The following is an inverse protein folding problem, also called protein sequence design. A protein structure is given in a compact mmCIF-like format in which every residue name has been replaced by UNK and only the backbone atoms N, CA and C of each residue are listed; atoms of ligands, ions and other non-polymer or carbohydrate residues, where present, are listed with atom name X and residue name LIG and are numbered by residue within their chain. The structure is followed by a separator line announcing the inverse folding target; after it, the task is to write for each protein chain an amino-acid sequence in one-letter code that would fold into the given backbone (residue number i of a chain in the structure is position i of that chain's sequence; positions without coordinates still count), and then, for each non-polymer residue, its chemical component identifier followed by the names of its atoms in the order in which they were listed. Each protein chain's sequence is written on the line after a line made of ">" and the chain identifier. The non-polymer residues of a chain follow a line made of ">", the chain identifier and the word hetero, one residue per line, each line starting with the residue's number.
data_IF_693037576000
#
_entry.id   IF_693037576000
#
_cell.length_a   1.000
_cell.length_b   1.000
_cell.length_c   1.000
_cell.angle_alpha   90.00
_cell.angle_beta   90.00
_cell.angle_gamma   90.00
#
_symmetry.space_group_name_H-M   'P 1'
#
loop_
_entity.id
_entity.type
_entity.pdbx_description
1 polymer ?
#
# COMPACT_ATOMS: atom_id res chain seq x y z
N UNK A 1 -28.36 -0.13 21.92
CA UNK A 1 -28.91 -1.16 20.44
C UNK A 1 -27.73 -0.67 19.79
N UNK A 2 -27.62 0.25 19.42
CA UNK A 2 -26.76 0.84 17.96
C UNK A 2 -25.25 -0.04 17.52
N UNK A 3 -24.45 -0.14 19.05
CA UNK A 3 -23.09 -1.00 18.80
C UNK A 3 -23.45 -2.49 18.45
N UNK A 4 -24.47 -3.07 18.97
CA UNK A 4 -25.05 -4.32 18.51
C UNK A 4 -25.36 -5.02 17.29
N UNK A 5 -25.51 -4.36 16.42
CA UNK A 5 -25.81 -4.28 15.03
C UNK A 5 -24.31 -4.10 13.78
N UNK A 6 -23.37 -3.28 14.45
CA UNK A 6 -22.34 -3.50 13.77
C UNK A 6 -22.08 -4.53 13.12
N UNK A 7 -22.30 -5.69 13.34
CA UNK A 7 -21.47 -6.96 12.60
C UNK A 7 -22.73 -7.22 11.48
N UNK A 8 -23.45 -6.71 11.22
CA UNK A 8 -24.33 -7.35 9.68
C UNK A 8 -24.16 -6.12 9.11
N UNK A 9 -23.48 -7.00 7.97
CA UNK A 9 -23.18 -6.32 6.62
C UNK A 9 -24.64 -6.40 6.22
N UNK A 10 -25.03 -4.99 5.66
CA UNK A 10 -26.16 -4.96 5.21
C UNK A 10 -26.19 -5.09 3.61
N UNK A 11 -27.06 -5.97 3.75
CA UNK A 11 -27.26 -6.39 2.23
C UNK A 11 -27.85 -5.11 1.24
N UNK A 12 -27.35 -4.97 0.00
CA UNK A 12 -27.99 -3.58 -1.10
C UNK A 12 -29.47 -4.00 -1.12
N UNK A 13 -30.06 -4.99 -1.47
CA UNK A 13 -30.97 -5.35 -1.42
C UNK A 13 -32.16 -5.66 -0.17
N UNK A 14 -31.46 -5.44 1.16
CA UNK A 14 -32.33 -5.48 2.47
C UNK A 14 -32.50 -3.83 2.67
N UNK A 15 -31.06 -2.91 2.35
CA UNK A 15 -31.20 -1.53 2.14
C UNK A 15 -32.55 -0.54 1.41
N UNK A 16 -32.66 -1.49 -0.18
CA UNK A 16 -33.77 -0.74 -0.64
C UNK A 16 -34.61 -1.24 -0.52
N UNK A 17 -35.37 -2.27 0.58
CA UNK A 17 -36.08 -2.62 0.63
C UNK A 17 -36.78 -1.40 2.45
N UNK A 18 -36.00 -1.61 2.66
CA UNK A 18 -36.41 -0.41 4.22
C UNK A 18 -35.88 0.67 3.90
N UNK A 19 -35.67 1.61 2.79
CA UNK A 19 -35.37 2.47 3.08
C UNK A 19 -35.91 3.11 1.63
N UNK A 20 -37.34 3.65 1.53
CA UNK A 20 -37.89 4.25 0.32
C UNK A 20 -36.99 5.20 -0.44
N UNK A 21 -35.59 5.20 -0.82
CA UNK A 21 -34.95 5.86 -1.55
C UNK A 21 -34.98 5.70 -3.25
N UNK A 22 -35.03 6.90 -3.74
CA UNK A 22 -34.69 6.11 -5.33
C UNK A 22 -33.53 6.79 -6.09
N UNK A 23 -32.62 6.70 -4.82
CA UNK A 23 -31.19 6.24 -5.50
C UNK A 23 -30.94 4.55 -6.64
N UNK A 24 -30.16 5.39 -7.46
CA UNK A 24 -29.85 3.54 -8.27
C UNK A 24 -28.83 2.46 -7.31
N UNK A 25 -29.13 1.45 -7.89
CA UNK A 25 -28.45 0.17 -6.98
C UNK A 25 -26.45 0.32 -7.00
N UNK A 26 -26.27 1.22 -8.28
CA UNK A 26 -24.69 1.08 -8.41
C UNK A 26 -24.48 2.49 -7.73
N UNK A 27 -25.41 3.48 -6.80
CA UNK A 27 -24.86 4.41 -6.25
C UNK A 27 -24.98 3.43 -4.40
N UNK A 28 -25.87 3.30 -4.04
CA UNK A 28 -26.43 2.59 -2.61
C UNK A 28 -25.62 1.49 -2.61
N UNK A 29 -25.39 0.29 -3.59
CA UNK A 29 -23.24 -0.43 -3.65
C UNK A 29 -22.49 0.58 -3.11
N UNK A 30 -22.12 1.74 -4.14
CA UNK A 30 -21.05 2.57 -4.00
C UNK A 30 -20.84 2.90 -2.22
N UNK A 31 -22.00 3.96 -1.33
CA UNK A 31 -22.41 4.10 0.01
C UNK A 31 -22.36 3.21 1.03
N UNK A 32 -22.67 1.69 0.44
CA UNK A 32 -22.34 0.66 1.55
C UNK A 32 -21.09 0.33 1.68
N UNK A 33 -20.56 0.15 0.24
CA UNK A 33 -19.11 0.38 0.59
C UNK A 33 -18.26 1.43 1.01
N UNK A 34 -18.41 2.55 0.72
CA UNK A 34 -17.42 3.44 1.38
C UNK A 34 -18.13 3.53 2.97
N UNK A 35 -19.33 3.17 3.60
CA UNK A 35 -19.15 3.20 4.64
C UNK A 35 -18.77 1.86 5.76
N UNK A 36 -18.95 0.39 4.96
CA UNK A 36 -18.02 -0.12 5.54
C UNK A 36 -16.65 -0.08 5.73
N UNK A 37 -15.87 0.94 4.91
CA UNK A 37 -14.12 1.25 4.88
C UNK A 37 -13.97 1.63 6.02
N UNK A 38 -15.31 2.87 6.47
CA UNK A 38 -14.86 3.51 7.85
C UNK A 38 -15.57 2.76 9.22
N UNK A 39 -15.63 1.76 9.10
CA UNK A 39 -15.87 1.36 10.42
C UNK A 39 -15.12 0.57 11.16
N UNK A 40 -14.80 0.52 12.64
CA UNK A 40 -13.51 -0.02 12.91
C UNK A 40 -13.65 -1.42 12.92
N UNK A 41 -12.26 -1.32 12.80
CA UNK A 41 -11.96 -3.34 12.57
C UNK A 41 -12.53 -3.87 13.19
N UNK A 42 -13.06 -5.08 13.05
CA UNK A 42 -13.48 -6.30 13.93
C UNK A 42 -12.58 -6.86 15.18
N UNK A 43 -12.91 -6.26 16.32
CA UNK A 43 -12.06 -7.12 17.31
C UNK A 43 -12.81 -8.29 17.56
N UNK A 44 -13.50 -9.42 17.40
CA UNK A 44 -13.76 -10.49 17.40
C UNK A 44 -12.73 -11.39 17.19
N UNK A 45 -12.50 -12.72 17.48
CA UNK A 45 -11.62 -13.50 17.74
C UNK A 45 -11.32 -13.90 16.42
N UNK A 46 -12.77 -14.30 15.58
CA UNK A 46 -13.24 -14.39 14.08
C UNK A 46 -12.68 -13.57 12.98
N UNK A 47 -13.14 -12.22 13.59
CA UNK A 47 -12.72 -11.21 12.47
C UNK A 47 -10.98 -10.74 12.90
N UNK A 48 -10.72 -10.98 13.69
CA UNK A 48 -8.97 -10.44 13.87
C UNK A 48 -8.19 -11.74 12.83
N UNK A 49 -8.69 -13.01 12.74
CA UNK A 49 -8.20 -14.20 12.51
C UNK A 49 -8.17 -14.12 10.72
N UNK A 50 -9.46 -13.37 9.96
CA UNK A 50 -9.29 -13.08 9.07
C UNK A 50 -8.47 -11.82 8.74
N UNK A 51 -8.73 -11.13 9.17
CA UNK A 51 -7.82 -9.71 9.04
C UNK A 51 -6.28 -10.11 9.21
N UNK A 52 -6.16 -11.26 10.15
CA UNK A 52 -4.36 -11.82 10.19
C UNK A 52 -4.16 -12.53 8.72
N UNK A 53 -5.09 -13.27 8.42
CA UNK A 53 -4.97 -13.67 6.93
C UNK A 53 -4.49 -13.18 5.63
N UNK A 54 -5.41 -12.02 5.76
CA UNK A 54 -5.69 -11.02 4.56
C UNK A 54 -4.33 -10.21 4.76
N UNK A 55 -4.13 -9.47 5.81
CA UNK A 55 -2.56 -8.82 6.36
C UNK A 55 -1.35 -9.97 5.66
N UNK A 56 -1.22 -11.22 5.85
CA UNK A 56 -0.46 -12.43 5.06
C UNK A 56 -0.44 -12.60 3.83
N UNK A 57 -1.40 -12.52 3.31
CA UNK A 57 -1.49 -12.92 2.04
C UNK A 57 -1.49 -11.24 1.32
N UNK A 58 -1.38 -10.35 1.54
CA UNK A 58 -1.20 -8.61 1.07
C UNK A 58 -0.04 -8.62 1.07
N UNK A 59 0.69 -9.39 2.47
CA UNK A 59 2.39 -9.14 1.99
C UNK A 59 3.14 -10.04 1.65
N UNK A 60 2.64 -11.18 1.27
CA UNK A 60 3.16 -12.41 0.42
C UNK A 60 3.25 -11.42 -1.11
N UNK A 61 2.22 -11.17 -1.58
CA UNK A 61 1.59 -10.43 -2.68
C UNK A 61 2.55 -9.22 -2.58
N UNK A 62 2.78 -8.27 -1.92
CA UNK A 62 3.95 -7.12 -1.66
C UNK A 62 5.26 -7.70 -2.04
N UNK A 63 5.97 -8.47 -1.09
CA UNK A 63 7.33 -9.46 -0.99
C UNK A 63 7.47 -9.95 -3.02
N UNK A 64 6.45 -10.70 -3.08
CA UNK A 64 6.34 -10.63 -5.04
C UNK A 64 6.60 -9.82 -5.38
N UNK A 65 5.87 -9.14 -5.32
CA UNK A 65 6.20 -7.90 -6.44
C UNK A 65 7.06 -7.21 -6.10
N UNK A 66 7.94 -6.82 -5.15
CA UNK A 66 9.24 -6.29 -4.74
C UNK A 66 10.20 -7.33 -5.49
N UNK A 67 10.43 -8.08 -5.07
CA UNK A 67 11.43 -9.27 -5.78
C UNK A 67 11.57 -8.76 -6.93
N UNK A 68 10.44 -8.56 -8.23
CA UNK A 68 9.59 -8.96 -9.63
C UNK A 68 10.24 -7.33 -9.87
N UNK A 69 10.27 -6.31 -8.89
CA UNK A 69 10.57 -5.04 -9.09
C UNK A 69 12.14 -5.27 -9.23
N UNK A 70 12.95 -5.29 -8.33
CA UNK A 70 14.39 -5.88 -7.47
C UNK A 70 14.90 -6.83 -9.04
N UNK A 71 14.44 -7.19 -9.69
CA UNK A 71 15.14 -8.39 -10.83
C UNK A 71 14.85 -7.29 -12.26
N UNK A 72 13.86 -6.41 -12.58
CA UNK A 72 14.15 -5.30 -13.20
C UNK A 72 15.01 -4.55 -13.48
N UNK A 73 15.21 -4.22 -12.14
CA UNK A 73 16.06 -2.92 -12.20
C UNK A 73 17.67 -3.69 -11.96
N UNK A 74 17.88 -4.70 -11.58
CA UNK A 74 19.01 -5.81 -11.80
C UNK A 74 19.32 -5.52 -13.28
N UNK A 75 18.06 -5.96 -14.02
CA UNK A 75 18.38 -6.18 -15.59
C UNK A 75 18.45 -5.27 -16.39
N UNK A 76 18.18 -3.81 -15.44
CA UNK A 76 18.70 -2.46 -16.35
C UNK A 76 20.17 -1.77 -16.63
N UNK A 77 20.92 -3.02 -15.42
CA UNK A 77 22.50 -3.06 -15.57
C UNK A 77 22.86 -1.99 -14.82
N UNK A 78 22.31 -1.59 -13.70
CA UNK A 78 22.67 -0.79 -12.36
C UNK A 78 23.17 -1.52 -11.53
N UNK A 79 24.04 -0.83 -11.12
CA UNK A 79 25.17 -1.43 -9.74
C UNK A 79 24.38 -1.07 -8.68
N UNK A 80 24.09 -1.59 -7.93
CA UNK A 80 23.54 -1.42 -6.58
C UNK A 80 23.42 -2.46 -5.36
N UNK A 81 22.95 -1.72 -4.14
CA UNK A 81 22.23 -2.60 -2.72
C UNK A 81 21.21 -2.86 -3.03
N UNK A 82 20.33 -4.23 -2.59
CA UNK A 82 19.31 -4.63 -2.17
C UNK A 82 19.19 -4.57 -0.39
N UNK A 83 18.06 -4.33 -0.20
CA UNK A 83 17.83 -3.86 1.15
C UNK A 83 18.68 -5.31 2.25
N UNK A 84 18.46 -6.51 1.47
CA UNK A 84 19.23 -7.42 2.79
C UNK A 84 20.65 -7.42 2.52
N UNK A 85 21.21 -6.96 1.36
CA UNK A 85 23.04 -6.88 1.65
C UNK A 85 23.16 -5.56 2.40
N UNK A 86 22.55 -4.09 1.97
CA UNK A 86 22.37 -3.18 2.82
C UNK A 86 22.52 -3.45 4.51
N UNK A 87 21.48 -4.45 4.99
CA UNK A 87 21.26 -4.92 5.81
C UNK A 87 22.74 -6.26 6.67
N UNK A 88 22.89 -6.73 5.98
CA UNK A 88 23.95 -7.65 6.13
C UNK A 88 24.95 -6.76 6.27
N UNK A 89 25.14 -5.52 6.08
CA UNK A 89 27.18 -4.56 5.83
C UNK A 89 25.78 -3.51 7.01
N UNK A 90 25.26 -3.71 7.59
CA UNK A 90 24.50 -2.96 8.76
C UNK A 90 24.63 -1.47 8.65
N UNK A 91 23.89 -1.39 7.12
CA UNK A 91 23.86 0.35 7.58
C UNK A 91 22.33 0.64 7.70
N UNK A 92 22.23 1.98 8.20
CA UNK A 92 21.42 2.47 9.23
C UNK A 92 20.16 2.96 8.23
N UNK A 93 20.14 3.32 6.95
CA UNK A 93 19.37 3.26 5.71
C UNK A 93 19.07 2.28 4.79
N UNK A 94 17.90 1.43 4.80
CA UNK A 94 17.71 0.58 3.81
C UNK A 94 16.56 0.86 2.93
N UNK A 95 16.53 1.84 1.98
CA UNK A 95 15.75 1.98 0.90
C UNK A 95 15.70 -0.02 -0.12
N UNK A 96 14.78 0.34 -0.80
CA UNK A 96 14.97 -1.34 -1.26
C UNK A 96 15.68 -1.76 -2.08
N UNK A 97 15.99 -0.26 -2.91
CA UNK A 97 17.46 -0.26 -3.81
C UNK A 97 18.23 0.92 -3.62
N UNK A 98 19.72 1.13 -3.67
CA UNK A 98 20.64 1.66 -3.17
C UNK A 98 21.79 1.60 -4.18
N UNK A 99 21.71 2.58 -4.98
CA UNK A 99 22.51 2.43 -6.10
C UNK A 99 23.87 2.78 -5.52
N UNK A 100 25.03 2.02 -6.00
CA UNK A 100 26.49 2.37 -5.56
C UNK A 100 26.87 3.84 -5.90
N UNK A 101 26.17 3.99 -7.26
CA UNK A 101 26.58 5.70 -7.79
C UNK A 101 25.69 5.80 -8.72
N UNK A 102 24.84 7.20 -8.50
CA UNK A 102 23.85 7.36 -8.71
C UNK A 102 23.33 7.82 -9.60
N UNK A 103 21.98 7.36 -10.10
CA UNK A 103 21.74 6.72 -11.90
C UNK A 103 20.11 7.95 -12.18
N UNK A 104 20.71 8.73 -13.42
CA UNK A 104 19.59 9.24 -13.80
C UNK A 104 18.52 9.01 -14.62
N UNK A 105 17.44 8.82 -13.98
CA UNK A 105 15.73 8.43 -14.40
C UNK A 105 15.48 9.85 -14.76
N UNK A 106 14.85 9.48 -16.06
CA UNK A 106 13.97 10.63 -16.31
C UNK A 106 14.66 12.19 -16.40
N UNK A 107 16.10 12.68 -16.56
CA UNK A 107 16.64 13.49 -16.39
C UNK A 107 16.83 14.18 -14.31
N UNK A 108 16.41 12.72 -13.57
CA UNK A 108 16.80 12.83 -12.54
C UNK A 108 17.61 12.29 -11.66
N UNK A 109 18.76 12.69 -11.12
CA UNK A 109 19.43 12.06 -10.60
C UNK A 109 19.17 11.46 -9.36
N UNK A 110 19.20 10.14 -9.01
CA UNK A 110 18.66 8.87 -7.97
C UNK A 110 19.47 8.44 -7.47
N UNK A 111 19.84 8.34 -6.19
CA UNK A 111 20.72 7.41 -5.30
C UNK A 111 19.96 6.01 -4.91
N UNK A 112 18.67 6.31 -4.72
CA UNK A 112 17.96 5.36 -4.28
C UNK A 112 16.13 5.08 -4.81
N UNK A 113 15.98 3.42 -4.68
CA UNK A 113 14.05 3.86 -5.20
C UNK A 113 13.78 2.88 -3.97
N UNK A 114 13.01 3.37 -4.11
CA UNK A 114 11.66 2.36 -2.81
C UNK A 114 10.77 1.79 -3.61
N UNK A 115 9.89 0.95 -3.72
CA UNK A 115 9.12 0.07 -3.90
C UNK A 115 7.67 -0.07 -2.90
N UNK A 116 6.51 0.45 -3.50
CA UNK A 116 5.38 0.13 -2.91
C UNK A 116 4.29 0.22 -4.31
N UNK A 117 3.67 -1.68 -3.65
CA UNK A 117 2.61 -2.67 -4.71
C UNK A 117 1.28 -1.83 -4.51
N UNK A 118 1.22 -0.22 -4.23
CA UNK A 118 -0.23 0.70 -4.20
C UNK A 118 0.22 1.77 -4.62
N UNK A 119 -0.33 2.41 -5.60
CA UNK A 119 -0.34 3.70 -5.53
C UNK A 119 -1.63 4.64 -4.83
N UNK A 120 -1.08 6.03 -3.93
CA UNK A 120 -1.95 6.52 -3.11
C UNK A 120 -2.55 5.93 -2.00
N UNK A 121 -1.93 7.07 -1.00
CA UNK A 121 -2.17 7.08 0.46
C UNK A 121 -4.28 7.15 0.93
N UNK A 122 -4.74 6.25 0.07
CA UNK A 122 -5.95 6.59 0.03
C UNK A 122 -6.76 5.32 1.15
N UNK A 123 -5.99 4.59 1.91
CA UNK A 123 -6.32 3.58 3.28
C UNK A 123 -6.49 4.36 4.22
N UNK A 124 -5.19 4.91 5.07
CA UNK A 124 -4.67 5.21 6.49
C UNK A 124 -3.68 6.85 6.85
N UNK A 125 -4.46 7.78 6.89
CA UNK A 125 -3.50 8.96 6.70
C UNK A 125 -2.17 8.78 8.34
N UNK A 126 -2.40 7.55 9.15
CA UNK A 126 -1.46 7.29 9.80
C UNK A 126 0.24 6.32 9.10
N UNK A 127 -0.38 5.81 7.87
CA UNK A 127 0.43 5.50 7.17
C UNK A 127 1.38 6.54 6.34
N UNK A 128 0.59 7.45 5.59
CA UNK A 128 1.24 8.53 5.07
C UNK A 128 2.13 9.25 5.94
N UNK A 129 2.27 9.36 7.29
CA UNK A 129 3.23 10.10 8.11
C UNK A 129 4.71 9.51 8.43
N UNK A 130 4.64 8.02 8.40
CA UNK A 130 5.20 7.35 8.75
C UNK A 130 6.49 7.33 7.34
N UNK A 131 5.67 6.75 6.38
CA UNK A 131 5.90 6.59 4.91
C UNK A 131 6.92 7.76 4.54
N UNK A 132 6.06 9.02 5.07
CA UNK A 132 6.76 10.45 4.52
C UNK A 132 8.16 10.74 6.02
N UNK A 133 8.45 10.66 6.32
CA UNK A 133 9.37 10.63 7.36
C UNK A 133 10.41 9.69 7.19
N UNK A 134 10.47 8.50 6.52
CA UNK A 134 11.18 7.55 6.09
C UNK A 134 11.77 8.28 5.18
N UNK A 135 10.76 8.68 3.88
CA UNK A 135 11.73 9.38 2.85
C UNK A 135 12.25 10.46 2.38
N UNK A 136 11.58 11.26 3.75
CA UNK A 136 12.41 12.65 3.56
C UNK A 136 13.81 11.97 4.40
N UNK A 137 14.06 11.29 5.43
CA UNK A 137 14.66 10.70 6.22
C UNK A 137 16.14 10.57 4.92
N UNK A 138 15.79 9.44 4.18
CA UNK A 138 16.30 8.66 2.83
C UNK A 138 17.08 9.66 1.85
N UNK A 139 16.09 10.83 1.47
CA UNK A 139 16.17 12.05 0.49
C UNK A 139 17.38 13.11 1.39
N UNK A 140 17.08 13.05 2.33
CA UNK A 140 18.22 14.30 3.94
C UNK A 140 19.63 13.83 4.00
N UNK A 141 19.88 11.82 3.93
CA UNK A 141 21.00 11.37 4.23
C UNK A 141 21.74 10.59 2.91
N UNK A 142 20.80 10.02 1.90
CA UNK A 142 21.33 9.36 0.90
C UNK A 142 21.56 9.99 -0.38
N UNK A 143 20.62 11.33 -0.28
CA UNK A 143 20.44 12.17 -1.83
C UNK A 143 19.15 12.17 -2.20
N UNK A 144 19.14 12.79 -3.48
CA UNK A 144 17.32 12.48 -3.98
C UNK A 144 17.17 11.07 -4.73
N UNK A 145 16.34 10.45 -4.80
CA UNK A 145 15.25 9.06 -4.76
C UNK A 145 14.27 8.72 -5.37
N UNK A 146 13.52 7.97 -6.12
CA UNK A 146 12.04 7.43 -6.50
C UNK A 146 11.77 6.68 -5.55
N UNK A 147 10.31 6.73 -5.64
CA UNK A 147 9.28 5.98 -5.16
C UNK A 147 8.96 5.19 -6.71
N UNK A 148 8.69 3.93 -6.34
CA UNK A 148 8.65 3.34 -8.12
C UNK A 148 7.40 2.68 -7.18
N UNK A 149 6.05 2.49 -7.97
CA UNK A 149 4.75 1.73 -8.04
C UNK A 149 4.68 1.62 -9.14
N UNK A 150 3.69 0.23 -9.39
CA UNK A 150 2.93 -0.10 -10.25
C UNK A 150 1.71 0.53 -10.77
N UNK A 151 1.92 1.55 -11.45
CA UNK A 151 0.40 2.08 -12.14
C UNK A 151 -0.68 0.80 -12.10
N UNK A 152 -1.80 0.55 -11.50
CA UNK A 152 -2.98 -0.44 -11.76
C UNK A 152 -3.74 0.81 -12.77
N UNK A 153 -3.56 0.18 -13.69
CA UNK A 153 -4.02 0.48 -15.08
C UNK A 153 -5.62 0.03 -14.44
N UNK A 154 -6.24 1.51 -14.35
CA UNK A 154 -7.83 1.55 -13.71
C UNK A 154 -8.45 1.22 -15.48
N UNK A 155 -8.61 0.05 -15.62
CA UNK A 155 -9.65 -0.21 -16.88
C UNK A 155 -10.12 0.75 -17.35
N UNK A 156 -10.52 1.22 -18.45
CA UNK A 156 -11.50 1.99 -19.01
C UNK A 156 -12.80 1.21 -19.43
#
# INVERSE_FOLDING_TARGET
>A
MACLLRSYRPDVDLLLQYVHTQLDRAIVSALIEAALRTLPPDTTPEGKAESKIRMQKKRQEAEVAEALFIDRVRASGCLFLTQAEQKAVQLRLTPDVRFLEPVSIDGHLCHWLEYKNFFGFRANPFVASKVKKQLKNYASTLGPGAVVTDLVQADQ
#
